data_IF_428262910637
#
_entry.id   IF_428262910637
#
_cell.length_a   1.000
_cell.length_b   1.000
_cell.length_c   1.000
_cell.angle_alpha   90.00
_cell.angle_beta   90.00
_cell.angle_gamma   90.00
#
_symmetry.space_group_name_H-M   'P 1'
#
loop_
_entity.id
_entity.type
_entity.pdbx_description
1 polymer ?
#
# COMPACT_ATOMS: atom_id res chain seq x y z
N UNK A 1 -3.14 27.02 -8.66
CA UNK A 1 -4.05 26.58 -9.43
C UNK A 1 -4.53 25.25 -9.17
N UNK A 2 -5.92 25.38 -9.36
CA UNK A 2 -6.76 24.38 -8.80
C UNK A 2 -7.16 23.19 -9.95
N UNK A 3 -6.74 21.79 -10.49
CA UNK A 3 -7.29 21.40 -11.24
C UNK A 3 -8.27 21.03 -12.18
N UNK A 4 -9.32 22.15 -11.62
CA UNK A 4 -10.19 22.93 -12.25
C UNK A 4 -10.19 23.74 -13.32
N UNK A 5 -9.18 24.18 -12.92
CA UNK A 5 -9.03 25.41 -13.75
C UNK A 5 -8.27 25.05 -14.92
N UNK A 6 -7.39 24.20 -14.80
CA UNK A 6 -6.31 23.54 -15.95
C UNK A 6 -7.77 22.72 -16.57
N UNK A 7 -8.96 21.95 -16.35
CA UNK A 7 -9.51 21.61 -17.00
C UNK A 7 -10.41 22.60 -17.89
N UNK A 8 -10.42 23.50 -17.26
CA UNK A 8 -11.58 24.96 -18.15
C UNK A 8 -10.49 25.36 -19.01
N UNK A 9 -9.28 25.63 -18.99
CA UNK A 9 -8.61 25.78 -19.95
C UNK A 9 -8.15 24.84 -21.17
N UNK A 10 -8.88 24.06 -20.90
CA UNK A 10 -8.66 23.10 -21.75
C UNK A 10 -7.23 22.14 -21.86
N UNK A 11 -6.44 22.00 -20.27
CA UNK A 11 -5.46 21.35 -20.17
C UNK A 11 -5.64 20.18 -19.48
N UNK A 12 -5.13 19.51 -19.61
CA UNK A 12 -5.17 18.02 -19.50
C UNK A 12 -4.28 18.01 -17.66
N UNK A 13 -4.77 18.08 -16.91
CA UNK A 13 -3.94 17.83 -15.07
C UNK A 13 -2.76 17.05 -14.80
N UNK A 14 -3.53 15.59 -15.70
CA UNK A 14 -3.12 14.79 -15.44
C UNK A 14 -1.71 14.64 -16.68
N UNK A 15 -1.06 15.61 -17.07
CA UNK A 15 -0.45 15.70 -18.04
C UNK A 15 0.87 16.38 -18.28
N UNK A 16 2.38 16.00 -17.48
CA UNK A 16 3.37 16.97 -17.60
C UNK A 16 4.01 16.78 -17.80
N UNK A 17 5.14 17.49 -18.06
CA UNK A 17 6.61 16.45 -18.69
C UNK A 17 7.60 15.83 -17.50
N UNK A 18 7.96 14.49 -17.51
CA UNK A 18 8.23 13.85 -16.85
C UNK A 18 7.61 12.70 -16.36
N UNK A 19 6.30 13.37 -16.00
CA UNK A 19 4.87 11.84 -16.15
C UNK A 19 5.17 10.57 -17.18
N UNK A 20 4.95 9.63 -16.59
CA UNK A 20 5.09 8.10 -17.78
C UNK A 20 4.22 7.30 -16.80
N UNK A 21 3.24 7.09 -17.75
CA UNK A 21 2.31 6.05 -17.06
C UNK A 21 2.23 4.66 -17.68
N UNK A 22 2.40 3.61 -16.44
CA UNK A 22 2.72 2.37 -16.56
C UNK A 22 1.25 1.80 -17.03
N UNK A 23 1.47 1.58 -17.82
CA UNK A 23 -0.57 0.53 -18.54
C UNK A 23 0.01 -1.35 -18.34
N UNK A 24 0.49 -1.23 -18.90
CA UNK A 24 0.97 -2.73 -18.83
C UNK A 24 1.71 -3.55 -17.45
N UNK A 25 1.97 -4.87 -17.07
CA UNK A 25 2.43 -5.27 -16.33
C UNK A 25 4.16 -5.45 -16.48
N UNK A 26 4.55 -5.87 -17.94
CA UNK A 26 5.93 -5.29 -18.36
C UNK A 26 6.78 -3.91 -18.12
N UNK A 27 5.90 -2.93 -17.93
CA UNK A 27 6.16 -1.48 -18.01
C UNK A 27 6.39 -1.31 -16.40
N UNK A 28 5.24 -1.67 -15.72
CA UNK A 28 5.77 -1.68 -14.07
C UNK A 28 6.84 -2.86 -13.28
N UNK A 29 7.02 -3.83 -14.19
CA UNK A 29 8.69 -4.30 -13.79
C UNK A 29 9.79 -4.02 -14.15
N UNK A 30 9.42 -2.79 -15.24
CA UNK A 30 10.70 -2.27 -16.12
C UNK A 30 10.90 -0.70 -15.12
N UNK A 31 9.75 -0.77 -14.18
CA UNK A 31 10.23 0.39 -13.09
C UNK A 31 10.98 0.43 -12.29
N UNK A 32 10.83 -1.15 -11.51
CA UNK A 32 11.88 -1.80 -10.87
C UNK A 32 13.11 -2.23 -10.75
N UNK A 33 13.40 -2.13 -12.31
CA UNK A 33 14.57 -2.65 -12.80
C UNK A 33 15.07 -1.26 -13.44
N UNK A 34 14.67 0.27 -13.66
CA UNK A 34 15.14 1.63 -13.80
C UNK A 34 15.82 2.32 -12.50
N UNK A 35 17.18 1.70 -12.53
CA UNK A 35 17.91 2.68 -10.84
C UNK A 35 18.21 4.30 -10.91
N UNK A 36 17.47 4.79 -12.12
CA UNK A 36 17.19 6.55 -12.03
C UNK A 36 16.16 6.52 -11.29
N UNK A 37 16.73 7.87 -10.14
CA UNK A 37 15.80 8.27 -9.25
C UNK A 37 14.13 8.71 -9.66
N UNK A 38 13.48 8.13 -9.11
CA UNK A 38 11.75 8.28 -9.49
C UNK A 38 10.46 8.46 -8.59
N UNK A 39 9.67 8.83 -8.46
CA UNK A 39 8.40 9.39 -7.78
C UNK A 39 7.41 7.76 -8.50
N UNK A 40 7.22 6.62 -7.43
CA UNK A 40 6.36 5.81 -8.08
C UNK A 40 5.14 6.01 -7.51
N UNK A 41 3.85 6.26 -8.26
CA UNK A 41 2.52 6.55 -7.84
C UNK A 41 1.46 5.42 -8.10
N UNK A 42 1.34 4.67 -7.07
CA UNK A 42 0.93 3.34 -7.91
C UNK A 42 -0.80 2.86 -6.75
N UNK A 43 -1.68 2.24 -7.11
CA UNK A 43 -2.49 1.70 -6.21
C UNK A 43 -2.42 0.21 -5.60
N UNK A 44 -2.75 -0.08 -4.66
CA UNK A 44 -4.02 0.42 -3.60
C UNK A 44 -3.33 1.08 -2.20
N UNK A 45 -3.61 2.42 -1.83
CA UNK A 45 -4.03 3.33 -1.07
C UNK A 45 -3.23 2.40 0.35
N UNK A 46 -4.57 1.37 0.72
CA UNK A 46 -3.91 0.66 2.05
C UNK A 46 -3.00 -0.39 1.98
N UNK A 47 -2.22 -0.47 0.61
CA UNK A 47 -0.81 -1.54 0.15
C UNK A 47 -1.30 -2.86 0.34
N UNK A 48 -2.49 -3.70 0.76
CA UNK A 48 -3.37 -4.61 0.38
C UNK A 48 -3.55 -5.78 -0.09
N UNK A 49 -3.73 -4.45 -1.71
CA UNK A 49 -4.00 -5.23 -3.37
C UNK A 49 -3.02 -4.26 -4.38
N UNK A 50 -2.65 -4.75 -5.52
CA UNK A 50 -2.56 -3.93 -6.59
C UNK A 50 -1.03 -4.01 -7.16
N UNK A 51 -0.32 -3.35 -8.15
CA UNK A 51 0.72 -3.32 -8.17
C UNK A 51 1.79 -2.96 -7.32
N UNK A 52 1.36 -1.87 -6.31
CA UNK A 52 2.50 -1.18 -5.28
C UNK A 52 2.93 -2.32 -4.29
N UNK A 53 2.05 -3.09 -3.92
CA UNK A 53 2.62 -4.24 -3.21
C UNK A 53 4.12 -4.71 -3.77
N UNK A 54 4.33 -5.26 -5.51
CA UNK A 54 5.59 -5.39 -5.92
C UNK A 54 6.25 -4.22 -6.16
N UNK A 55 6.02 -3.06 -6.12
CA UNK A 55 6.92 -2.18 -5.61
C UNK A 55 7.35 -2.38 -4.47
N UNK A 56 6.91 -2.10 -3.14
CA UNK A 56 6.97 -2.37 -1.88
C UNK A 56 7.91 -3.36 -1.77
N UNK A 57 8.03 -4.65 -2.32
CA UNK A 57 9.04 -5.86 -2.43
C UNK A 57 10.16 -5.61 -2.78
N UNK A 58 10.56 -4.70 -4.19
CA UNK A 58 11.56 -4.41 -4.62
C UNK A 58 12.42 -2.65 -3.46
N UNK A 59 11.22 -2.23 -3.09
CA UNK A 59 12.12 -1.11 -2.49
C UNK A 59 11.62 -0.88 -0.88
N UNK A 60 11.13 -1.47 -0.07
CA UNK A 60 10.70 -1.35 1.49
C UNK A 60 12.45 -1.73 1.96
N UNK A 61 13.01 -2.38 1.23
CA UNK A 61 14.73 -2.65 2.10
C UNK A 61 15.78 -2.15 1.76
N UNK A 62 15.39 -1.17 1.17
CA UNK A 62 16.24 -0.19 0.32
C UNK A 62 16.70 1.08 1.28
N UNK A 63 17.72 1.36 2.10
CA UNK A 63 17.36 3.01 2.91
C UNK A 63 17.24 4.08 1.83
N UNK A 64 17.76 4.15 1.03
CA UNK A 64 17.78 5.57 0.35
C UNK A 64 16.18 5.42 -0.10
N UNK A 65 15.11 4.46 0.01
CA UNK A 65 13.64 4.95 -0.83
C UNK A 65 13.26 5.78 0.45
N UNK A 66 11.97 6.33 -0.37
CA UNK A 66 10.84 7.16 0.89
C UNK A 66 9.71 5.80 0.52
N UNK A 67 8.75 5.57 1.65
CA UNK A 67 7.21 5.29 1.36
C UNK A 67 6.22 6.15 2.07
N UNK A 68 5.64 7.18 1.13
CA UNK A 68 4.97 8.13 1.22
C UNK A 68 3.47 7.89 1.24
N UNK A 69 2.77 7.61 2.33
CA UNK A 69 1.10 7.66 2.61
C UNK A 69 0.57 9.19 2.46
N UNK A 70 -0.02 9.15 1.59
CA UNK A 70 -1.19 10.55 1.44
C UNK A 70 -2.55 10.25 1.75
N UNK A 71 -2.67 9.45 2.31
CA UNK A 71 -4.30 9.64 2.89
C UNK A 71 -4.14 7.99 4.09
N UNK A 72 -5.16 8.15 4.50
CA UNK A 72 -5.66 7.02 5.80
C UNK A 72 -5.62 5.57 5.89
N UNK A 73 -4.81 5.24 6.77
CA UNK A 73 -4.44 3.61 6.65
C UNK A 73 -5.39 2.64 7.56
N UNK A 74 -6.19 1.76 7.09
CA UNK A 74 -7.17 1.40 8.05
C UNK A 74 -6.32 0.08 8.87
N UNK A 75 -6.77 0.20 10.23
CA UNK A 75 -6.68 -1.17 10.78
C UNK A 75 -6.19 -2.48 10.00
N UNK A 76 -5.25 -3.10 10.48
CA UNK A 76 -4.97 -4.36 10.18
C UNK A 76 -4.52 -4.23 8.14
N UNK A 77 -4.38 -3.29 7.81
CA UNK A 77 -3.69 -3.11 6.28
C UNK A 77 -2.42 -3.24 6.30
N UNK A 78 -1.58 -3.75 5.25
CA UNK A 78 -0.47 -3.55 4.94
C UNK A 78 0.12 -2.28 5.31
N UNK A 79 -0.16 -0.91 4.87
CA UNK A 79 -0.16 0.50 4.85
C UNK A 79 0.12 0.88 6.52
N UNK A 80 -0.82 0.60 7.02
CA UNK A 80 -1.21 0.76 8.45
C UNK A 80 0.34 -0.29 9.48
N UNK A 81 -0.05 -0.77 8.99
CA UNK A 81 1.53 -1.75 9.97
C UNK A 81 2.59 -1.00 9.60
N UNK A 82 3.30 -0.74 8.35
CA UNK A 82 4.21 -0.01 7.60
C UNK A 82 4.22 1.31 8.62
N UNK A 83 3.27 2.31 8.91
CA UNK A 83 3.28 3.58 9.40
C UNK A 83 3.57 2.99 11.10
N UNK A 84 3.04 2.22 11.73
CA UNK A 84 3.49 1.84 13.13
C UNK A 84 4.80 1.45 13.87
N UNK A 85 5.82 1.19 12.45
CA UNK A 85 7.17 1.43 12.64
C UNK A 85 7.03 -0.04 12.38
N UNK A 86 6.99 -1.44 11.73
CA UNK A 86 7.36 -2.44 11.93
C UNK A 86 8.61 -2.67 10.97
N UNK A 87 9.16 -2.90 11.65
CA UNK A 87 10.66 -3.73 10.93
C UNK A 87 10.56 -4.97 9.63
N UNK A 88 9.93 -5.44 9.77
CA UNK A 88 9.24 -6.66 8.73
C UNK A 88 7.99 -6.94 8.22
N UNK A 89 7.59 -6.91 7.23
CA UNK A 89 6.44 -7.62 6.16
C UNK A 89 6.65 -8.53 5.60
N UNK A 90 5.46 -9.16 5.72
CA UNK A 90 5.16 -9.89 4.63
C UNK A 90 4.36 -9.80 3.33
N UNK A 91 5.48 -10.12 2.18
CA UNK A 91 4.30 -9.52 0.67
C UNK A 91 4.83 -11.18 0.09
N UNK A 92 3.61 -11.52 -0.40
CA UNK A 92 3.69 -12.72 -1.30
C UNK A 92 4.18 -14.01 -0.70
N UNK A 93 4.18 -14.25 0.45
CA UNK A 93 4.65 -15.14 1.39
C UNK A 93 6.16 -14.75 1.77
N UNK A 94 6.76 -13.97 1.68
CA UNK A 94 8.42 -13.69 1.56
C UNK A 94 8.10 -12.25 3.19
N UNK A 95 9.23 -12.69 3.61
CA UNK A 95 9.68 -11.66 4.68
C UNK A 95 10.62 -10.25 4.26
N UNK A 96 10.18 -9.62 4.52
CA UNK A 96 11.00 -8.18 3.85
C UNK A 96 11.04 -7.19 4.67
N UNK A 97 12.35 -7.02 4.72
CA UNK A 97 12.75 -6.28 5.93
C UNK A 97 12.38 -4.49 5.53
N UNK A 98 11.81 -3.99 6.38
CA UNK A 98 11.68 -2.42 6.39
C UNK A 98 12.93 -1.62 6.71
N UNK A 99 13.89 -0.99 5.80
CA UNK A 99 14.86 0.07 6.02
C UNK A 99 14.79 1.42 5.44
N UNK A 100 13.83 1.30 4.46
CA UNK A 100 12.92 2.70 4.01
C UNK A 100 12.54 3.30 4.79
N UNK A 101 12.81 4.54 4.15
CA UNK A 101 12.22 5.67 5.53
C UNK A 101 10.02 5.72 4.87
N UNK A 102 9.39 5.55 6.37
CA UNK A 102 8.45 5.15 6.16
C UNK A 102 7.81 6.65 6.92
N UNK A 103 6.97 7.55 5.70
CA UNK A 103 6.35 9.08 5.71
C UNK A 103 4.90 9.07 5.24
N UNK A 104 4.44 10.41 6.13
CA UNK A 104 3.39 9.98 6.00
C UNK A 104 2.91 11.59 5.68
N UNK A 105 2.17 11.81 4.91
CA UNK A 105 1.20 13.37 4.46
C UNK A 105 -0.11 14.00 4.60
N UNK A 106 0.01 14.60 5.55
CA UNK A 106 -1.86 14.69 5.47
C UNK A 106 -2.10 15.84 4.75
N UNK A 107 -3.52 15.90 4.51
CA UNK A 107 -4.35 16.93 3.72
C UNK A 107 -4.31 17.05 2.24
N UNK A 108 -3.79 15.46 1.81
CA UNK A 108 -4.14 15.23 0.46
C UNK A 108 -5.65 14.02 0.41
N UNK A 109 -6.27 13.85 1.33
CA UNK A 109 -7.02 13.44 0.89
C UNK A 109 -7.95 14.16 0.21
N UNK A 110 -9.40 13.41 -0.70
CA UNK A 110 -10.40 13.88 -1.28
C UNK A 110 -11.35 13.03 -0.29
N UNK A 111 -11.33 12.87 0.50
CA UNK A 111 -12.83 12.06 1.25
C UNK A 111 -12.92 13.55 2.30
N UNK A 112 -13.92 14.06 2.59
CA UNK A 112 -14.66 15.15 3.36
C UNK A 112 -14.25 14.62 5.15
N UNK A 113 -14.07 15.50 5.73
CA UNK A 113 -14.09 15.69 7.03
C UNK A 113 -15.51 15.52 7.61
N UNK A 114 -15.44 15.40 9.14
CA UNK A 114 -16.31 15.65 9.83
C UNK A 114 -17.51 16.69 9.40
N UNK A 115 -16.78 18.15 9.41
CA UNK A 115 -17.74 19.04 9.04
C UNK A 115 -18.21 19.06 7.60
N UNK A 116 -17.26 18.59 6.57
CA UNK A 116 -17.20 18.60 5.22
C UNK A 116 -19.13 17.81 5.00
N UNK A 117 -19.19 16.49 5.86
CA UNK A 117 -20.27 15.14 5.49
C UNK A 117 -21.30 16.68 6.17
N UNK A 118 -21.13 17.38 7.09
CA UNK A 118 -22.47 17.67 7.79
C UNK A 118 -22.74 18.61 7.06
N UNK A 119 -22.13 19.73 6.30
CA UNK A 119 -22.20 20.63 5.32
C UNK A 119 -22.65 20.07 4.39
N UNK A 120 -22.24 19.09 3.47
CA UNK A 120 -22.91 18.20 2.54
C UNK A 120 -24.13 17.53 2.20
N UNK A 121 -24.24 17.18 4.22
CA UNK A 121 -25.93 16.70 4.29
C UNK A 121 -26.74 17.47 4.54
N UNK A 122 -26.35 18.54 4.82
CA UNK A 122 -27.42 19.97 4.82
C UNK A 122 -27.51 21.21 3.60
N UNK A 123 -26.96 20.42 2.99
CA UNK A 123 -27.30 20.88 1.59
C UNK A 123 -28.48 20.28 1.00
N UNK A 124 -29.05 19.03 1.33
CA UNK A 124 -29.89 18.66 0.48
C UNK A 124 -31.09 19.19 0.56
N UNK A 125 -32.41 19.61 -0.15
CA UNK A 125 -33.50 20.12 -0.01
C UNK A 125 -34.21 19.43 -1.11
N UNK A 126 -35.57 18.59 -0.65
CA UNK A 126 -35.44 18.58 0.75
C UNK A 126 -34.81 17.25 2.00
N UNK A 127 -34.87 17.49 3.44
CA UNK A 127 -34.25 16.86 3.90
C UNK A 127 -33.90 15.22 4.22
N UNK A 128 -33.28 14.74 3.66
CA UNK A 128 -33.14 13.04 3.86
C UNK A 128 -34.21 12.42 4.60
N UNK A 129 -35.03 11.60 4.35
CA UNK A 129 -36.12 10.82 5.28
C UNK A 129 -35.02 9.75 6.02
N UNK A 130 -34.07 9.38 5.85
CA UNK A 130 -33.36 8.71 6.43
C UNK A 130 -32.19 8.75 6.21
N UNK A 131 -30.87 8.60 6.44
CA UNK A 131 -29.29 8.59 6.42
C UNK A 131 -28.76 7.06 7.02
N UNK A 132 -27.90 6.64 6.05
CA UNK A 132 -27.01 5.55 6.23
C UNK A 132 -25.89 6.21 6.74
N UNK A 133 -24.90 5.56 7.91
CA UNK A 133 -23.49 5.80 7.65
C UNK A 133 -23.01 4.87 7.64
N UNK A 134 -21.83 4.28 6.78
CA UNK A 134 -21.47 3.26 6.40
C UNK A 134 -19.83 3.44 6.27
N UNK A 135 -19.28 2.14 6.05
CA UNK A 135 -17.58 2.57 5.35
C UNK A 135 -16.62 3.03 6.18
N UNK A 136 -16.63 2.99 7.25
CA UNK A 136 -15.76 3.70 8.50
C UNK A 136 -15.56 3.03 9.30
N UNK A 137 -15.23 3.09 10.88
CA UNK A 137 -15.01 2.13 11.70
C UNK A 137 -16.14 2.22 12.87
N UNK A 138 -16.38 1.19 13.45
CA UNK A 138 -17.80 0.89 14.33
C UNK A 138 -18.09 2.21 14.49
N UNK A 139 -17.34 2.56 15.61
CA UNK A 139 -17.44 3.56 16.51
C UNK A 139 -17.68 4.87 16.60
N UNK A 140 -16.86 4.90 15.13
CA UNK A 140 -17.26 6.56 14.47
C UNK A 140 -18.67 6.46 13.78
N UNK A 141 -18.75 5.51 13.19
CA UNK A 141 -19.77 5.42 12.18
C UNK A 141 -21.17 5.44 13.36
N UNK A 142 -21.17 4.56 14.37
CA UNK A 142 -22.14 4.73 15.31
C UNK A 142 -21.93 5.89 16.01
N UNK A 143 -21.22 6.40 16.34
CA UNK A 143 -20.93 8.34 16.53
C UNK A 143 -21.88 9.17 16.24
N UNK A 144 -21.05 8.99 14.65
CA UNK A 144 -21.86 10.48 13.73
C UNK A 144 -23.36 9.70 13.04
N UNK A 145 -23.92 8.24 13.41
CA UNK A 145 -25.36 8.52 13.31
C UNK A 145 -26.32 9.02 14.26
N UNK A 146 -25.70 8.79 15.69
CA UNK A 146 -26.41 9.24 16.81
C UNK A 146 -25.81 10.92 16.86
N UNK A 147 -25.01 11.49 16.62
CA UNK A 147 -25.02 13.06 16.21
C UNK A 147 -25.87 13.11 15.15
N UNK A 148 -26.66 12.78 14.02
CA UNK A 148 -27.37 13.18 12.96
C UNK A 148 -28.33 12.79 13.63
N UNK A 149 -29.32 12.10 14.75
CA UNK A 149 -30.50 12.10 15.38
C UNK A 149 -30.33 13.00 16.21
N UNK A 150 -29.30 14.09 16.95
CA UNK A 150 -29.42 14.54 17.42
C UNK A 150 -29.93 15.91 17.17
N UNK A 151 -29.35 15.85 15.48
CA UNK A 151 -29.91 17.00 14.33
C UNK A 151 -31.45 16.85 13.71
N UNK A 152 -32.10 15.87 14.34
CA UNK A 152 -33.45 15.29 13.73
C UNK A 152 -33.46 14.38 12.50
N UNK A 153 -32.23 13.59 12.24
CA UNK A 153 -32.10 12.88 11.26
C UNK A 153 -32.71 11.47 11.28
N UNK A 154 -33.89 10.69 11.03
CA UNK A 154 -33.18 9.26 10.86
C UNK A 154 -32.13 8.64 10.37
N UNK A 155 -31.00 8.24 11.74
CA UNK A 155 -29.86 8.31 11.12
C UNK A 155 -29.53 6.32 11.94
N UNK A 156 -28.52 5.66 10.81
CA UNK A 156 -28.67 4.44 11.45
C UNK A 156 -26.87 4.12 10.79
N UNK A 157 -26.15 3.52 11.64
CA UNK A 157 -24.82 2.63 11.19
C UNK A 157 -25.07 1.07 10.93
N UNK A 158 -25.75 0.54 10.07
CA UNK A 158 -25.85 -0.49 9.61
C UNK A 158 -24.78 -1.31 10.05
N UNK A 159 -25.09 -2.90 10.37
CA UNK A 159 -24.09 -3.87 10.32
C UNK A 159 -24.19 -4.63 9.34
N UNK A 160 -23.17 -5.36 9.15
CA UNK A 160 -22.67 -6.23 8.22
C UNK A 160 -23.62 -7.11 7.74
N UNK A 161 -23.96 -7.52 6.57
CA UNK A 161 -25.67 -8.61 6.25
C UNK A 161 -26.99 -7.73 6.84
N UNK A 162 -26.88 -6.62 7.25
CA UNK A 162 -27.98 -5.78 7.64
C UNK A 162 -28.87 -5.80 6.28
N UNK A 163 -30.55 -5.64 6.35
CA UNK A 163 -30.98 -5.35 5.40
C UNK A 163 -32.39 -4.83 6.37
N UNK A 164 -32.63 -3.77 4.60
CA UNK A 164 -33.68 -3.30 4.86
C UNK A 164 -34.56 -2.71 4.39
N UNK A 165 -36.02 -2.29 4.31
CA UNK A 165 -37.14 -2.34 3.11
C UNK A 165 -37.43 -1.01 3.26
N UNK A 166 -37.19 -0.40 1.53
CA UNK A 166 -37.71 1.20 1.81
C UNK A 166 -38.86 1.08 0.89
N UNK A 167 -39.73 1.57 1.46
CA UNK A 167 -41.01 1.72 0.88
C UNK A 167 -41.78 2.80 1.25
N UNK A 168 -42.75 3.39 0.46
CA UNK A 168 -43.78 4.46 0.34
C UNK A 168 -42.78 5.75 1.31
N UNK A 169 -41.15 5.91 1.41
CA UNK A 169 -40.76 7.24 2.26
C UNK A 169 -40.42 6.79 3.62
N UNK A 170 -40.63 5.34 3.81
CA UNK A 170 -40.67 4.60 5.55
C UNK A 170 -39.05 4.01 5.14
N UNK A 171 -38.41 3.65 5.89
CA UNK A 171 -37.54 2.84 6.00
C UNK A 171 -37.50 1.92 7.48
N UNK A 172 -37.57 0.70 7.02
CA UNK A 172 -38.12 -0.51 8.38
C UNK A 172 -37.05 -1.47 8.09
N UNK A 173 -35.84 -1.65 9.23
CA UNK A 173 -35.24 -2.89 9.36
C UNK A 173 -35.99 -4.13 9.56
N UNK A 174 -35.75 -5.52 8.41
CA UNK A 174 -35.72 -6.50 8.61
C UNK A 174 -35.08 -7.28 9.09
N UNK A 175 -33.93 -6.95 8.96
CA UNK A 175 -32.27 -8.21 9.79
C UNK A 175 -31.22 -7.03 10.08
N UNK A 176 -31.40 -6.92 11.15
CA UNK A 176 -29.56 -6.07 12.00
C UNK A 176 -28.67 -5.95 11.42
N UNK A 177 -28.32 -7.51 10.94
CA UNK A 177 -27.03 -8.22 10.34
C UNK A 177 -26.16 -8.53 11.40
N UNK A 178 -24.80 -9.21 11.02
CA UNK A 178 -24.00 -9.36 12.31
C UNK A 178 -23.58 -8.52 13.21
N UNK A 179 -23.86 -8.47 14.49
CA UNK A 179 -23.46 -7.65 15.28
C UNK A 179 -21.76 -7.45 16.19
N UNK A 180 -21.29 -9.20 15.66
CA UNK A 180 -20.19 -9.58 16.34
C UNK A 180 -18.81 -9.09 14.83
N UNK A 181 -18.13 -8.06 16.08
CA UNK A 181 -17.22 -7.97 15.12
C UNK A 181 -16.41 -9.18 14.29
N UNK A 182 -16.28 -8.99 12.69
CA UNK A 182 -15.41 -9.78 11.87
C UNK A 182 -14.67 -9.37 11.93
N UNK A 183 -13.74 -10.52 12.87
CA UNK A 183 -12.20 -10.50 12.90
C UNK A 183 -11.85 -11.45 11.80
N UNK A 184 -11.62 -10.44 11.24
CA UNK A 184 -10.63 -11.25 10.33
C UNK A 184 -9.47 -12.01 10.61
N UNK A 185 -9.68 -13.99 11.07
CA UNK A 185 -9.07 -14.26 11.55
C UNK A 185 -7.65 -14.39 10.39
N UNK A 186 -6.80 -13.99 11.15
CA UNK A 186 -5.17 -13.97 10.17
C UNK A 186 -5.10 -15.36 10.00
N UNK A 187 -4.61 -16.32 8.66
CA UNK A 187 -4.60 -17.00 8.20
C UNK A 187 -3.57 -17.73 9.61
N UNK A 188 -4.21 -18.48 10.22
CA UNK A 188 -3.07 -19.15 10.99
C UNK A 188 -1.91 -19.27 10.62
N UNK A 189 -0.27 -18.66 11.48
CA UNK A 189 1.21 -18.56 10.84
C UNK A 189 0.71 -20.25 10.58
N UNK A 190 0.85 -20.80 9.30
CA UNK A 190 1.31 -22.29 8.88
C UNK A 190 2.38 -22.12 8.92
N UNK A 191 3.25 -22.96 9.96
CA UNK A 191 3.93 -23.32 10.60
C UNK A 191 4.90 -22.28 10.59
N UNK A 192 4.98 -20.86 10.63
CA UNK A 192 6.48 -20.56 11.07
C UNK A 192 7.76 -20.62 10.79
N UNK A 193 7.85 -21.77 11.61
CA UNK A 193 9.75 -22.69 11.06
C UNK A 193 9.95 -23.42 9.98
N UNK A 194 8.67 -22.93 9.00
CA UNK A 194 9.81 -23.74 7.51
C UNK A 194 9.68 -22.81 6.66
N UNK A 195 9.44 -21.65 6.35
CA UNK A 195 9.22 -20.53 5.60
C UNK A 195 10.29 -19.47 5.78
N UNK A 196 10.70 -18.83 7.18
CA UNK A 196 11.54 -18.22 7.44
C UNK A 196 12.88 -19.14 7.26
N UNK A 197 13.14 -20.05 7.65
CA UNK A 197 14.36 -21.02 7.37
C UNK A 197 14.72 -20.71 6.15
N UNK A 198 13.81 -21.04 4.95
CA UNK A 198 14.46 -20.94 3.81
C UNK A 198 14.75 -19.48 3.35
N UNK A 199 14.42 -18.40 3.47
CA UNK A 199 15.03 -17.24 3.18
C UNK A 199 15.99 -16.86 3.43
N UNK A 200 16.53 -17.51 4.97
CA UNK A 200 17.48 -17.34 6.15
C UNK A 200 18.39 -18.10 4.96
N UNK A 201 18.24 -19.62 4.52
CA UNK A 201 19.05 -20.46 3.94
C UNK A 201 19.36 -19.95 2.61
N UNK A 202 18.53 -19.28 1.99
CA UNK A 202 19.06 -18.04 1.03
C UNK A 202 19.92 -17.81 0.12
N UNK A 203 20.35 -16.32 1.33
CA UNK A 203 20.94 -15.68 1.73
C UNK A 203 22.29 -16.15 2.51
N UNK A 204 22.04 -17.06 2.89
CA UNK A 204 23.20 -17.90 3.32
C UNK A 204 24.07 -18.44 2.46
N UNK A 205 23.25 -19.04 1.16
CA UNK A 205 23.83 -19.70 0.52
C UNK A 205 24.51 -18.57 -0.58
N UNK A 206 24.28 -17.47 -0.60
CA UNK A 206 24.54 -16.68 -1.32
C UNK A 206 26.15 -15.89 -0.41
N UNK A 207 25.65 -16.06 0.99
CA UNK A 207 27.49 -15.52 1.29
C UNK A 207 28.19 -16.22 1.23
N UNK A 208 27.70 -17.48 1.57
CA UNK A 208 28.98 -18.82 1.34
C UNK A 208 29.45 -18.62 -0.11
N UNK A 209 28.92 -18.25 -1.42
CA UNK A 209 29.09 -18.30 -2.18
C UNK A 209 30.02 -17.25 -2.72
N UNK A 210 29.92 -15.83 -1.82
CA UNK A 210 30.53 -14.97 -1.92
C UNK A 210 32.14 -15.05 -1.32
N UNK A 211 32.30 -16.34 -0.37
CA UNK A 211 33.63 -16.31 0.40
C UNK A 211 34.18 -17.33 -0.34
N UNK A 212 33.58 -18.04 -1.19
CA UNK A 212 33.77 -19.02 -1.58
C UNK A 212 34.74 -18.45 -3.47
N UNK A 213 33.65 -17.39 -3.93
CA UNK A 213 34.37 -16.56 -4.82
C UNK A 213 35.62 -15.97 -4.29
N UNK A 214 35.64 -15.12 -3.25
CA UNK A 214 37.13 -14.46 -2.38
C UNK A 214 38.32 -15.36 -2.70
N UNK A 215 38.04 -16.77 -2.15
CA UNK A 215 39.18 -17.69 -2.08
C UNK A 215 39.12 -18.02 -4.00
N UNK A 216 39.00 -18.44 -4.80
CA UNK A 216 39.08 -18.65 -5.92
C UNK A 216 39.87 -17.48 -6.74
N UNK A 217 39.30 -16.01 -5.88
CA UNK A 217 40.39 -14.98 -6.72
C UNK A 217 41.67 -15.05 -6.25
N UNK A 218 41.67 -15.47 -4.95
CA UNK A 218 42.86 -15.78 -4.30
C UNK A 218 43.52 -16.85 -4.98
N UNK A 219 43.52 -17.73 -5.14
CA UNK A 219 43.98 -18.80 -6.03
C UNK A 219 44.46 -18.48 -7.10
N UNK A 220 43.52 -17.39 -7.88
CA UNK A 220 44.40 -17.20 -9.34
C UNK A 220 45.63 -15.96 -9.19
N UNK A 221 45.52 -15.65 -8.24
CA UNK A 221 47.03 -14.81 -7.69
C UNK A 221 48.24 -15.04 -8.73
N UNK A 222 48.72 -13.70 -9.22
CA UNK A 222 49.65 -14.52 -10.39
C UNK A 222 49.03 -14.94 -11.42
N UNK A 223 47.96 -15.24 -11.85
CA UNK A 223 47.71 -15.90 -13.16
C UNK A 223 47.99 -14.99 -14.28
N UNK A 224 47.93 -15.43 -15.36
CA UNK A 224 47.82 -14.48 -16.93
C UNK A 224 46.78 -12.96 -16.44
N UNK A 225 47.37 -12.33 -17.12
CA UNK A 225 46.71 -10.58 -16.94
C UNK A 225 45.72 -10.80 -17.69
N UNK A 226 45.42 -11.56 -18.66
CA UNK A 226 44.37 -11.64 -19.76
C UNK A 226 43.36 -12.03 -19.10
N UNK A 227 43.21 -13.03 -18.77
CA UNK A 227 42.31 -13.95 -17.71
C UNK A 227 41.89 -13.73 -16.98
N UNK A 228 42.74 -12.91 -15.43
CA UNK A 228 42.58 -12.35 -14.55
C UNK A 228 41.22 -10.92 -15.21
N UNK A 229 41.71 -10.59 -16.17
CA UNK A 229 40.68 -9.28 -16.66
C UNK A 229 39.75 -9.63 -17.33
N UNK A 230 39.59 -10.96 -17.81
CA UNK A 230 38.32 -11.60 -17.78
C UNK A 230 37.32 -12.00 -17.23
N UNK A 231 38.11 -12.38 -16.06
CA UNK A 231 37.36 -13.11 -14.84
C UNK A 231 36.50 -12.08 -14.17
N UNK A 232 37.43 -10.77 -13.50
CA UNK A 232 37.27 -9.50 -13.24
C UNK A 232 35.78 -8.72 -13.83
N UNK A 233 36.20 -8.78 -15.14
CA UNK A 233 34.79 -8.37 -16.20
C UNK A 233 33.16 -8.77 -15.51
N UNK A 234 33.75 -10.51 -15.85
CA UNK A 234 32.48 -11.36 -15.19
C UNK A 234 31.99 -11.01 -13.71
N UNK A 235 32.92 -10.86 -12.67
CA UNK A 235 32.33 -10.29 -11.26
C UNK A 235 31.61 -9.26 -11.77
N UNK A 236 32.35 -7.88 -12.61
CA UNK A 236 31.69 -6.65 -12.70
C UNK A 236 30.04 -6.69 -13.15
N UNK A 237 30.54 -7.42 -13.90
CA UNK A 237 29.22 -7.55 -15.09
C UNK A 237 27.89 -8.29 -14.10
N UNK A 238 27.87 -9.30 -13.11
CA UNK A 238 27.43 -10.19 -11.85
C UNK A 238 27.03 -8.93 -10.90
N UNK A 239 28.36 -7.85 -10.74
CA UNK A 239 27.86 -6.96 -9.44
C UNK A 239 26.54 -6.00 -10.13
N UNK A 240 26.91 -5.66 -11.70
CA UNK A 240 26.03 -4.08 -12.01
C UNK A 240 24.29 -4.57 -12.09
N UNK A 241 24.36 -6.56 -12.22
CA UNK A 241 23.00 -6.71 -12.65
C UNK A 241 22.13 -6.95 -11.69
N UNK A 242 23.00 -7.15 -9.76
CA UNK A 242 22.20 -7.24 -8.64
C UNK A 242 22.41 -6.20 -7.54
N UNK A 243 23.35 -4.90 -8.02
CA UNK A 243 23.41 -3.69 -7.40
C UNK A 243 22.68 -2.63 -8.36
N UNK A 244 20.87 -2.61 -7.27
CA UNK A 244 20.39 -2.31 -7.46
C UNK A 244 19.46 -1.08 -6.79
#
# INVERSE_FOLDING_TARGET
>A
MCSSDLVRSGQNPLSFPGLRISETKEDSVAINADPSPKVILSASGMCDAGRIRHHLKHNLWREECTILFVGYQAAGSLGRTLLEGADQVKLFGEEVQVNSEIAQMSGMSGHADHDGLLRWLHSFAPKPGYVFVNHGDDEVCAGFAKELEGEGYAAEAPYPGGSYLLAGGAVRCLDRGNTEKIVRREPEPAAAGYKTRRASQAFERLVNMGRRLMVVIEHNRGGANKDLARFASQIASLCDKWDR
#
